data_IF_572642608751
#
_entry.id   IF_572642608751
#
_cell.length_a   1.000
_cell.length_b   1.000
_cell.length_c   1.000
_cell.angle_alpha   90.00
_cell.angle_beta   90.00
_cell.angle_gamma   90.00
#
_symmetry.space_group_name_H-M   'P 1'
#
loop_
_entity.id
_entity.type
_entity.pdbx_description
1 polymer ?
#
# COMPACT_ATOMS: atom_id res chain seq x y z
N UNK A 1 -9.57 -12.32 -22.23
CA UNK A 1 -9.07 -12.64 -21.04
C UNK A 1 -9.33 -11.73 -19.60
N UNK A 2 -10.10 -11.03 -18.64
CA UNK A 2 -10.45 -10.51 -18.15
C UNK A 2 -8.68 -9.86 -17.03
N UNK A 3 -8.14 -9.55 -17.92
CA UNK A 3 -6.69 -8.43 -16.88
C UNK A 3 -7.36 -8.14 -15.73
N UNK A 4 -7.99 -8.57 -14.57
CA UNK A 4 -8.60 -7.66 -13.43
C UNK A 4 -7.59 -6.72 -13.37
N UNK A 5 -7.90 -5.38 -13.15
CA UNK A 5 -6.82 -4.53 -13.59
C UNK A 5 -6.96 -3.60 -12.38
N UNK A 6 -6.50 -3.83 -11.07
CA UNK A 6 -7.17 -3.85 -10.13
C UNK A 6 -6.22 -2.72 -9.20
N UNK A 7 -6.69 -1.54 -9.69
CA UNK A 7 -5.66 -0.11 -8.81
C UNK A 7 -5.23 -0.59 -8.16
N UNK A 8 -3.80 -0.22 -7.98
CA UNK A 8 -2.65 -0.11 -6.96
C UNK A 8 -2.30 1.28 -6.37
N UNK A 9 -2.55 1.51 -4.67
CA UNK A 9 -3.23 2.36 -4.30
C UNK A 9 -2.04 2.60 -2.94
N UNK A 10 -1.86 3.89 -2.49
CA UNK A 10 -1.03 3.98 -1.72
C UNK A 10 -0.93 3.73 -0.57
N UNK A 11 -0.73 2.93 0.24
CA UNK A 11 -0.54 2.65 2.30
C UNK A 11 0.33 3.20 2.48
N UNK A 12 0.13 3.66 3.83
CA UNK A 12 1.36 4.20 4.46
C UNK A 12 1.17 3.45 5.92
N UNK A 13 2.33 3.31 6.40
CA UNK A 13 2.21 2.95 8.33
C UNK A 13 3.17 3.64 8.91
N UNK A 14 2.77 3.26 9.96
CA UNK A 14 3.63 3.58 11.17
C UNK A 14 4.01 2.63 11.78
N UNK A 15 5.43 1.74 12.25
CA UNK A 15 5.73 1.08 13.15
C UNK A 15 5.59 1.02 14.58
N UNK A 16 4.33 0.81 15.32
CA UNK A 16 4.77 1.24 16.62
C UNK A 16 5.60 0.46 17.74
N UNK A 17 6.45 -0.70 16.78
CA UNK A 17 7.62 -1.45 17.60
C UNK A 17 8.96 -0.49 17.21
N UNK A 18 9.19 -0.18 16.10
CA UNK A 18 10.82 0.37 15.85
C UNK A 18 10.33 1.68 15.72
N UNK A 19 9.14 2.57 15.50
CA UNK A 19 9.06 3.73 14.91
C UNK A 19 9.09 4.21 13.67
N UNK A 20 9.53 2.82 12.54
CA UNK A 20 10.07 3.40 10.77
C UNK A 20 8.45 3.79 10.49
N UNK A 21 8.10 4.95 9.80
CA UNK A 21 6.93 5.04 8.57
C UNK A 21 7.27 4.69 7.39
N UNK A 22 6.53 3.71 6.64
CA UNK A 22 6.81 2.91 5.56
C UNK A 22 5.66 2.95 4.43
N UNK A 23 6.07 2.85 3.22
CA UNK A 23 4.92 3.27 2.16
C UNK A 23 4.86 1.96 1.28
N UNK A 24 4.12 1.82 0.83
CA UNK A 24 3.20 0.14 0.18
C UNK A 24 2.75 0.59 -0.66
N UNK A 25 2.24 -0.17 -2.40
CA UNK A 25 1.77 -0.21 -3.36
C UNK A 25 0.73 -1.17 -3.31
N UNK A 26 -0.39 -1.38 -2.68
CA UNK A 26 -1.64 -2.55 -2.69
C UNK A 26 -2.13 -2.27 -3.67
N UNK A 27 -3.15 -3.44 -4.30
CA UNK A 27 -4.72 -3.60 -4.94
C UNK A 27 -4.90 -2.52 -3.99
N UNK A 28 -5.86 -2.07 -4.39
CA UNK A 28 -7.06 -1.37 -3.61
C UNK A 28 -8.11 -2.27 -3.30
N UNK A 29 -8.30 -2.81 -2.01
CA UNK A 29 -9.06 -4.17 -1.03
C UNK A 29 -9.56 -3.66 -0.40
N UNK A 30 -8.69 -3.08 0.75
CA UNK A 30 -9.87 -2.53 2.18
C UNK A 30 -9.30 -1.04 2.38
N UNK A 31 -9.54 -0.11 3.41
CA UNK A 31 -9.39 1.08 3.99
C UNK A 31 -7.66 0.89 4.63
N UNK A 32 -8.20 -0.19 5.33
CA UNK A 32 -6.70 -0.63 5.95
C UNK A 32 -6.10 -1.85 5.70
N UNK A 33 -4.89 -2.22 6.09
CA UNK A 33 -3.90 -3.24 5.58
C UNK A 33 -3.28 -4.21 6.54
N UNK A 34 -3.38 -5.38 7.06
CA UNK A 34 -2.14 -5.60 7.55
C UNK A 34 -0.98 -6.27 7.16
N UNK A 35 0.03 -5.67 7.50
CA UNK A 35 1.55 -5.86 6.77
C UNK A 35 2.39 -6.11 7.53
N UNK A 36 4.06 -6.25 7.02
CA UNK A 36 5.09 -6.36 7.56
C UNK A 36 5.99 -5.18 7.63
N UNK A 37 6.44 -4.71 9.00
CA UNK A 37 7.50 -3.54 8.55
C UNK A 37 8.54 -3.85 8.04
N UNK A 38 9.07 -3.27 7.01
CA UNK A 38 10.55 -3.61 6.40
C UNK A 38 11.35 -3.62 6.72
N UNK A 39 11.49 -2.69 7.99
CA UNK A 39 12.34 -2.15 9.05
C UNK A 39 12.70 -3.58 10.18
N UNK A 40 11.81 -4.23 10.89
CA UNK A 40 11.67 -4.90 11.43
C UNK A 40 11.15 -6.11 11.45
N UNK A 41 10.12 -6.16 10.47
CA UNK A 41 9.36 -7.41 10.09
C UNK A 41 7.83 -7.27 11.58
N UNK A 42 7.91 -6.35 12.30
CA UNK A 42 6.93 -6.47 13.07
C UNK A 42 5.62 -6.00 12.20
N UNK A 43 4.32 -6.56 12.97
CA UNK A 43 3.00 -6.61 12.03
C UNK A 43 2.52 -4.94 12.33
N UNK A 44 2.25 -4.53 11.56
CA UNK A 44 1.38 -2.97 10.70
C UNK A 44 0.59 -3.16 10.26
N UNK A 45 -0.50 -2.06 10.95
CA UNK A 45 -1.70 -1.33 10.03
C UNK A 45 -0.98 -0.63 8.99
N UNK A 46 -1.00 -0.70 7.72
CA UNK A 46 -0.85 -0.04 6.89
C UNK A 46 -2.42 0.54 6.74
N UNK A 47 -2.55 2.13 6.41
CA UNK A 47 -4.22 3.11 6.13
C UNK A 47 -3.61 3.46 4.86
N UNK A 48 -4.66 3.25 4.00
CA UNK A 48 -4.55 4.34 2.46
C UNK A 48 -4.67 5.46 2.77
N UNK A 49 -3.79 6.24 2.13
CA UNK A 49 -3.44 7.59 2.26
C UNK A 49 -4.39 8.67 1.47
N UNK A 50 -5.45 8.32 0.46
CA UNK A 50 -6.41 8.71 -0.19
C UNK A 50 -5.36 8.90 -1.43
N UNK A 51 -4.49 8.43 -2.19
CA UNK A 51 -3.72 8.84 -2.76
C UNK A 51 -3.79 8.36 -4.68
N UNK A 52 -4.07 9.49 -4.93
CA UNK A 52 -4.40 9.09 -6.93
C UNK A 52 -4.27 7.70 -7.06
N UNK A 53 -4.75 6.89 -8.38
CA UNK A 53 -4.57 6.25 -9.18
C UNK A 53 -3.38 6.29 -10.18
N UNK A 54 -2.02 5.59 -9.53
CA UNK A 54 -1.35 5.39 -10.26
C UNK A 54 -1.93 4.25 -11.74
N UNK A 55 -2.78 5.25 -12.84
CA UNK A 55 -2.87 5.16 -13.65
C UNK A 55 -1.44 4.99 -14.98
N UNK A 56 -0.51 3.91 -14.95
CA UNK A 56 0.46 3.73 -15.60
C UNK A 56 -0.51 3.77 -17.17
N UNK A 57 -0.10 5.37 -17.89
CA UNK A 57 -0.76 6.12 -19.00
C UNK A 57 0.77 5.15 -19.70
N UNK A 58 0.50 4.19 -19.84
CA UNK A 58 1.20 3.78 -21.05
C UNK A 58 1.36 4.77 -22.39
N UNK A 59 2.26 5.64 -22.81
CA UNK A 59 1.84 6.32 -24.18
C UNK A 59 2.17 5.21 -25.81
N UNK A 60 1.69 5.85 -26.22
CA UNK A 60 0.90 4.80 -27.09
C UNK A 60 1.90 4.37 -28.59
#
# INVERSE_FOLDING_TARGET
MPTTNTPLVLYVYRCTVCGHSGKLHLPESSPEVTTACSACGAEVQAEWDGGVELTTNEPE
#
